data_IF_466781324156
#
_entry.id   IF_466781324156
#
_cell.length_a   1.000
_cell.length_b   1.000
_cell.length_c   1.000
_cell.angle_alpha   90.00
_cell.angle_beta   90.00
_cell.angle_gamma   90.00
#
_symmetry.space_group_name_H-M   'P 1'
#
loop_
_entity.id
_entity.type
_entity.pdbx_description
1 polymer ?
#
# COMPACT_ATOMS: atom_id res chain seq x y z
N UNK A 1 7.59 -15.41 19.17
CA UNK A 1 7.77 -14.06 18.16
C UNK A 1 6.52 -13.76 18.48
N UNK A 2 5.66 -12.51 18.29
CA UNK A 2 4.39 -12.10 17.55
C UNK A 2 4.19 -11.81 16.51
N UNK A 3 2.97 -13.06 16.14
CA UNK A 3 2.72 -12.65 14.92
C UNK A 3 1.89 -11.96 14.58
N UNK A 4 2.35 -10.91 13.72
CA UNK A 4 1.54 -9.74 13.29
C UNK A 4 1.04 -9.93 11.80
N UNK A 5 -0.49 -10.16 12.42
CA UNK A 5 -1.54 -10.36 10.63
C UNK A 5 -2.01 -9.18 10.60
N UNK A 6 -1.39 -8.83 9.28
CA UNK A 6 -1.66 -7.09 8.53
C UNK A 6 -3.14 -7.62 7.80
N UNK A 7 -4.44 -7.32 7.95
CA UNK A 7 -5.24 -6.63 7.48
C UNK A 7 -5.98 -5.69 6.91
N UNK A 8 -6.09 -5.94 5.12
CA UNK A 8 -5.97 -5.17 4.14
C UNK A 8 -7.92 -5.02 3.92
N UNK A 9 -8.04 -4.08 3.43
CA UNK A 9 -9.11 -3.48 2.78
C UNK A 9 -9.43 -2.50 1.62
N UNK A 10 -10.37 -2.93 0.43
CA UNK A 10 -10.01 -2.05 -0.29
C UNK A 10 -11.80 -1.79 -0.71
N UNK A 11 -11.98 -1.26 -1.86
CA UNK A 11 -13.37 -0.74 -2.92
C UNK A 11 -12.80 -1.89 -3.92
N UNK A 12 -13.78 -2.82 -4.29
CA UNK A 12 -13.22 -3.66 -5.32
C UNK A 12 -13.49 -2.90 -7.22
N UNK A 13 -13.71 -1.60 -7.38
CA UNK A 13 -13.69 -1.19 -8.05
C UNK A 13 -12.25 -0.35 -8.06
N UNK A 14 -11.84 0.81 -7.33
CA UNK A 14 -10.73 0.82 -7.06
C UNK A 14 -9.51 -0.45 -7.21
N UNK A 15 -9.49 -1.24 -7.09
CA UNK A 15 -8.88 -2.60 -6.67
C UNK A 15 -9.04 -3.01 -8.65
N UNK A 16 -9.75 -2.43 -9.27
CA UNK A 16 -10.21 -3.10 -10.94
C UNK A 16 -9.51 -2.18 -11.34
N UNK A 17 -9.83 -0.66 -11.36
CA UNK A 17 -9.13 0.67 -11.88
C UNK A 17 -7.00 0.66 -11.82
N UNK A 18 -7.24 0.18 -10.38
CA UNK A 18 -5.49 0.26 -10.16
C UNK A 18 -4.56 -0.94 -10.82
N UNK A 19 -5.12 -1.73 -11.24
CA UNK A 19 -4.88 -3.29 -11.91
C UNK A 19 -4.76 -2.75 -13.60
N UNK A 20 -5.95 -2.17 -13.54
CA UNK A 20 -6.13 -1.28 -15.64
C UNK A 20 -5.13 -0.26 -15.82
N UNK A 21 -5.20 0.72 -14.34
CA UNK A 21 -3.95 1.85 -14.81
C UNK A 21 -2.69 1.85 -14.08
N UNK A 22 -1.86 0.50 -13.10
CA UNK A 22 -0.94 0.42 -12.72
C UNK A 22 -0.25 -1.22 -13.09
N UNK A 23 -1.12 -2.06 -13.45
CA UNK A 23 -0.66 -3.06 -13.72
C UNK A 23 -0.09 -3.66 -12.45
N UNK A 24 -0.37 -3.25 -11.26
CA UNK A 24 -0.45 -4.01 -9.79
C UNK A 24 -1.77 -4.09 -9.12
N UNK A 25 -1.69 -5.32 -8.38
CA UNK A 25 -3.37 -5.41 -7.64
C UNK A 25 -2.82 -5.42 -6.24
N UNK A 26 -3.92 -4.80 -5.68
CA UNK A 26 -3.63 -4.19 -4.14
C UNK A 26 -3.26 -5.51 -3.12
N UNK A 27 -3.29 -6.65 -3.53
CA UNK A 27 -2.90 -7.68 -2.46
C UNK A 27 -1.24 -7.79 -3.08
N UNK A 28 -0.65 -7.24 -4.13
CA UNK A 28 0.96 -7.72 -4.42
C UNK A 28 1.29 -5.99 -3.88
N UNK A 29 0.81 -5.01 -3.85
CA UNK A 29 1.26 -3.75 -3.37
C UNK A 29 1.29 -4.21 -1.61
N UNK A 30 0.45 -5.05 -1.33
CA UNK A 30 0.01 -5.03 0.18
C UNK A 30 1.18 -5.38 1.02
N UNK A 31 2.17 -6.26 0.24
CA UNK A 31 3.05 -7.25 0.78
C UNK A 31 4.28 -6.25 0.87
N UNK A 32 4.38 -5.02 0.39
CA UNK A 32 4.99 -3.68 0.84
C UNK A 32 5.37 -3.95 1.99
N UNK A 33 3.91 -3.72 3.11
CA UNK A 33 4.36 -3.95 4.75
C UNK A 33 5.18 -4.60 5.47
N UNK A 34 6.21 -5.59 4.70
CA UNK A 34 6.84 -6.76 4.97
C UNK A 34 8.09 -6.27 4.69
N UNK A 35 8.28 -5.16 4.15
CA UNK A 35 9.73 -5.14 3.95
C UNK A 35 10.07 -4.20 4.84
N UNK A 36 11.30 -4.61 5.79
CA UNK A 36 11.40 -4.06 6.91
C UNK A 36 12.15 -2.66 6.51
N UNK A 37 12.61 -2.32 5.02
CA UNK A 37 13.35 -0.70 5.14
C UNK A 37 11.80 -0.01 4.23
N UNK A 38 11.19 -0.48 4.70
CA UNK A 38 9.59 0.10 3.54
C UNK A 38 9.93 1.76 4.57
N UNK A 39 9.64 3.09 3.91
CA UNK A 39 9.00 4.54 4.66
C UNK A 39 7.93 4.93 3.85
N UNK A 40 7.48 4.98 5.00
CA UNK A 40 5.97 5.70 5.15
C UNK A 40 5.83 7.47 5.50
N UNK A 41 5.76 7.95 4.54
CA UNK A 41 5.49 9.36 4.60
C UNK A 41 4.06 9.94 4.97
N UNK A 42 3.32 10.91 5.95
CA UNK A 42 2.21 11.41 5.78
C UNK A 42 1.91 12.33 5.45
N UNK A 43 0.86 11.87 4.26
CA UNK A 43 0.42 13.07 2.99
C UNK A 43 -0.87 13.72 3.82
N UNK A 44 -0.04 14.69 4.50
CA UNK A 44 -0.94 16.16 4.73
C UNK A 44 -2.06 17.07 4.26
N UNK A 45 -1.83 16.97 2.85
CA UNK A 45 -2.42 17.33 1.85
C UNK A 45 -3.69 16.96 1.32
N UNK A 46 -3.49 15.59 1.33
CA UNK A 46 -4.62 14.70 1.25
C UNK A 46 -5.21 14.13 2.90
N UNK A 47 -5.00 14.47 3.85
CA UNK A 47 -5.24 14.05 5.08
C UNK A 47 -6.17 14.94 5.63
N UNK A 48 -7.32 15.28 5.17
CA UNK A 48 -8.16 16.09 5.64
C UNK A 48 -9.52 15.70 6.05
N UNK A 49 -10.19 14.09 5.71
CA UNK A 49 -11.12 13.58 6.02
C UNK A 49 -10.74 12.03 6.77
N UNK A 50 -9.52 11.79 6.27
CA UNK A 50 -8.74 10.41 6.70
C UNK A 50 -7.56 10.50 6.66
N UNK A 51 -6.59 9.92 7.56
CA UNK A 51 -5.40 9.98 7.46
C UNK A 51 -4.54 9.28 6.80
N UNK A 52 -3.87 9.99 5.46
CA UNK A 52 -3.42 9.41 4.18
C UNK A 52 -1.70 9.27 4.38
N UNK A 53 -0.89 8.33 4.01
CA UNK A 53 -0.07 7.87 4.27
C UNK A 53 0.23 7.47 2.62
N UNK A 54 1.64 7.98 2.32
CA UNK A 54 2.61 7.03 1.42
C UNK A 54 3.70 6.52 1.93
N UNK A 55 3.61 4.80 1.10
CA UNK A 55 4.43 4.18 1.33
C UNK A 55 5.43 3.95 0.21
N UNK A 56 6.93 3.95 0.42
CA UNK A 56 7.60 3.31 -0.54
C UNK A 56 8.41 2.21 -0.33
N UNK A 57 8.29 0.91 -0.80
CA UNK A 57 9.01 -0.16 -0.58
C UNK A 57 9.35 -1.48 -1.79
N UNK A 58 9.49 -2.37 -1.28
CA UNK A 58 9.85 -3.52 -2.08
C UNK A 58 8.42 -4.66 -1.69
N UNK A 59 8.09 -4.94 -2.90
CA UNK A 59 6.84 -5.85 -2.64
C UNK A 59 7.80 -7.24 -2.81
N UNK A 60 7.00 -7.89 -2.40
CA UNK A 60 7.09 -10.31 -2.83
C UNK A 60 8.20 -10.53 -3.97
N UNK A 61 8.29 -9.47 -4.99
CA UNK A 61 8.62 -9.89 -5.97
C UNK A 61 9.98 -9.15 -6.40
N UNK A 62 10.45 -8.12 -5.45
CA UNK A 62 11.56 -6.99 -5.36
C UNK A 62 11.32 -5.80 -6.44
N UNK A 63 10.10 -5.72 -6.44
CA UNK A 63 9.80 -4.69 -7.21
C UNK A 63 9.41 -3.17 -6.39
N UNK A 64 9.89 -2.05 -6.53
CA UNK A 64 10.03 -1.00 -5.73
C UNK A 64 8.20 -0.49 -6.22
N UNK A 65 7.78 -0.07 -4.74
CA UNK A 65 6.52 0.33 -5.19
C UNK A 65 5.98 1.36 -4.33
N UNK A 66 5.32 2.41 -4.93
CA UNK A 66 4.48 3.42 -4.00
C UNK A 66 3.17 3.13 -3.67
N UNK A 67 3.15 3.15 -2.54
CA UNK A 67 1.22 2.71 -2.02
C UNK A 67 0.76 3.90 -1.14
N UNK A 68 -0.06 4.19 -1.90
CA UNK A 68 -0.68 5.19 -0.71
C UNK A 68 -2.29 4.38 -0.04
N UNK A 69 -2.12 4.94 1.30
CA UNK A 69 -3.33 3.87 2.02
C UNK A 69 -3.23 5.05 3.21
N UNK A 70 -4.57 4.36 3.85
CA UNK A 70 -4.80 5.05 4.91
C UNK A 70 -5.09 4.01 6.41
#
# INVERSE_FOLDING_TARGET
>A
MADFEYNFEWDVRKAATNIQKHGVSFENAATVFRDSEAMSLFDQKHSTDEDCWITLGLDNRDQLLVVCHT
#
